data_IF_589696002972
#
_entry.id   IF_589696002972
#
_cell.length_a   1.000
_cell.length_b   1.000
_cell.length_c   1.000
_cell.angle_alpha   90.00
_cell.angle_beta   90.00
_cell.angle_gamma   90.00
#
_symmetry.space_group_name_H-M   'P 1'
#
loop_
_entity.id
_entity.type
_entity.pdbx_description
1 polymer ?
#
# COMPACT_ATOMS: atom_id res chain seq x y z
N UNK A 1 -24.42 -3.19 -29.32
CA UNK A 1 -23.11 -3.74 -28.94
C UNK A 1 -22.17 -2.60 -28.69
N UNK A 2 -22.12 -2.05 -27.45
CA UNK A 2 -21.53 -2.86 -26.15
C UNK A 2 -20.13 -3.31 -26.02
N UNK A 3 -19.56 -2.53 -27.15
CA UNK A 3 -18.53 -2.47 -27.09
C UNK A 3 -16.79 -1.72 -26.90
N UNK A 4 -17.58 0.01 -26.07
CA UNK A 4 -16.97 1.23 -26.21
C UNK A 4 -16.85 1.47 -24.78
N UNK A 5 -17.07 0.96 -23.52
CA UNK A 5 -16.71 1.34 -22.36
C UNK A 5 -16.47 -0.02 -20.91
N UNK A 6 -15.14 -0.20 -21.96
CA UNK A 6 -14.42 -1.24 -21.17
C UNK A 6 -13.41 -0.10 -21.07
N UNK A 7 -12.94 0.24 -19.63
CA UNK A 7 -11.51 1.34 -19.24
C UNK A 7 -10.70 0.65 -19.60
N UNK A 8 -9.93 1.05 -20.76
CA UNK A 8 -8.65 0.90 -21.50
C UNK A 8 -7.91 0.57 -20.95
N UNK A 9 -7.77 0.75 -19.52
CA UNK A 9 -6.68 0.34 -18.45
C UNK A 9 -7.27 -0.23 -17.16
N UNK A 10 -6.46 -1.21 -16.41
CA UNK A 10 -6.87 -1.84 -15.51
C UNK A 10 -6.29 -1.00 -14.48
N UNK A 11 -5.82 0.11 -14.64
CA UNK A 11 -5.23 1.11 -13.44
C UNK A 11 -5.55 2.10 -13.90
N UNK A 12 -5.54 3.44 -13.48
CA UNK A 12 -5.72 4.88 -13.56
C UNK A 12 -5.43 5.63 -12.37
N UNK A 13 -4.21 5.93 -13.36
CA UNK A 13 -3.07 6.94 -11.92
C UNK A 13 -3.68 7.95 -11.88
N UNK A 14 -3.72 8.75 -10.89
CA UNK A 14 -3.96 10.84 -11.04
C UNK A 14 -2.90 10.70 -9.97
N UNK A 15 -1.98 11.71 -9.98
CA UNK A 15 -0.79 12.45 -9.01
C UNK A 15 -1.57 13.83 -9.06
N UNK A 16 -1.12 14.13 -7.40
CA UNK A 16 -1.20 15.26 -7.28
C UNK A 16 0.27 16.27 -6.84
N UNK A 17 0.29 17.39 -6.93
CA UNK A 17 1.67 17.68 -6.37
C UNK A 17 1.95 17.73 -4.99
N UNK A 18 0.92 17.71 -3.69
CA UNK A 18 1.31 18.66 -2.39
C UNK A 18 0.30 17.78 -1.32
N UNK A 19 -0.45 16.90 -1.87
CA UNK A 19 -1.74 16.34 -1.11
C UNK A 19 -2.34 17.32 -0.22
N UNK A 20 -2.20 18.56 -0.38
CA UNK A 20 -2.57 19.38 1.15
C UNK A 20 -3.79 20.42 0.41
N UNK A 21 -3.92 20.41 -0.81
CA UNK A 21 -5.24 20.82 -1.49
C UNK A 21 -6.64 20.56 -1.50
N UNK A 22 -7.23 20.97 -0.58
CA UNK A 22 -8.99 20.28 -0.21
C UNK A 22 -9.15 19.98 -1.66
N UNK A 23 -9.19 20.99 -2.35
CA UNK A 23 -9.29 20.93 -4.44
C UNK A 23 -8.93 19.68 -4.75
N UNK A 24 -8.13 19.56 -4.68
CA UNK A 24 -7.70 18.13 -5.42
C UNK A 24 -8.62 17.17 -5.04
N UNK A 25 -8.22 17.02 -3.21
CA UNK A 25 -8.84 16.12 -3.10
C UNK A 25 -10.46 15.94 -2.82
N UNK A 26 -11.33 16.84 -2.83
CA UNK A 26 -12.31 16.84 -3.46
C UNK A 26 -12.88 16.21 -4.76
N UNK A 27 -12.23 17.11 -5.62
CA UNK A 27 -11.99 16.30 -7.16
C UNK A 27 -11.67 15.59 -7.55
N UNK A 28 -11.18 14.35 -6.62
CA UNK A 28 -10.78 13.35 -6.62
C UNK A 28 -11.96 12.23 -6.40
N UNK A 29 -12.38 12.98 -5.52
CA UNK A 29 -13.69 12.05 -5.19
C UNK A 29 -14.57 12.16 -5.47
N UNK A 30 -15.03 13.44 -6.43
CA UNK A 30 -15.81 13.42 -7.41
C UNK A 30 -15.60 12.68 -8.87
N UNK A 31 -14.67 12.39 -9.14
CA UNK A 31 -14.01 11.95 -10.34
C UNK A 31 -14.37 10.26 -10.03
N UNK A 32 -13.79 9.91 -8.54
CA UNK A 32 -14.20 8.24 -8.43
C UNK A 32 -15.71 7.61 -8.72
N UNK A 33 -16.61 8.67 -8.04
CA UNK A 33 -18.07 8.76 -7.81
C UNK A 33 -18.69 8.52 -9.70
N UNK A 34 -18.00 9.14 -10.30
CA UNK A 34 -18.26 9.06 -11.93
C UNK A 34 -17.39 8.14 -12.98
N UNK A 35 -16.40 8.10 -12.15
CA UNK A 35 -15.36 6.65 -12.57
C UNK A 35 -16.25 5.34 -11.92
N UNK A 36 -16.76 5.21 -10.82
CA UNK A 36 -17.51 4.05 -10.87
C UNK A 36 -19.01 3.59 -11.51
N UNK A 37 -19.28 4.30 -11.78
CA UNK A 37 -20.89 4.43 -13.45
C UNK A 37 -19.86 3.57 -14.70
N UNK A 38 -18.34 3.93 -14.88
CA UNK A 38 -17.71 3.31 -16.03
C UNK A 38 -17.16 2.39 -15.74
N UNK A 39 -17.86 1.43 -15.22
CA UNK A 39 -17.01 0.31 -14.04
C UNK A 39 -15.50 0.20 -13.80
N UNK A 40 -15.40 1.22 -12.82
CA UNK A 40 -14.16 0.89 -11.57
C UNK A 40 -15.27 0.39 -10.79
N UNK A 41 -14.08 -0.70 -10.05
CA UNK A 41 -14.33 -0.92 -8.30
C UNK A 41 -13.42 -0.97 -7.17
N UNK A 42 -12.58 -0.07 -7.42
CA UNK A 42 -11.70 0.09 -6.95
C UNK A 42 -11.25 1.12 -6.44
N UNK A 43 -10.52 2.27 -5.80
CA UNK A 43 -9.89 3.02 -5.38
C UNK A 43 -8.70 2.42 -4.23
N UNK A 44 -7.63 3.02 -4.85
CA UNK A 44 -6.56 2.72 -3.93
C UNK A 44 -5.56 4.06 -3.73
N UNK A 45 -5.18 4.23 -2.59
CA UNK A 45 -4.54 5.61 -1.91
C UNK A 45 -3.27 5.42 -1.28
N UNK A 46 -2.45 6.71 -1.28
CA UNK A 46 -0.95 6.70 -0.69
C UNK A 46 -1.04 6.54 0.85
N UNK A 47 -1.88 5.33 1.33
CA UNK A 47 -2.10 5.29 2.78
C UNK A 47 -1.22 3.68 2.91
N UNK A 48 -1.03 3.22 4.06
CA UNK A 48 -0.41 1.97 4.50
C UNK A 48 -1.94 1.15 4.08
N UNK A 49 -1.50 0.04 3.46
CA UNK A 49 -2.42 -0.96 2.76
C UNK A 49 -2.71 -1.74 3.85
N UNK A 50 -1.86 -2.50 4.99
CA UNK A 50 -2.56 -2.75 6.04
C UNK A 50 -3.71 -2.24 6.75
N UNK A 51 -3.11 -0.95 7.34
CA UNK A 51 -4.34 -0.31 8.01
C UNK A 51 -5.63 0.32 7.05
N UNK A 52 -5.52 0.33 5.80
CA UNK A 52 -6.45 0.33 4.54
C UNK A 52 -7.45 -0.87 5.07
N UNK A 53 -7.07 -1.94 4.82
CA UNK A 53 -7.89 -3.29 5.29
C UNK A 53 -9.13 -2.17 6.28
N UNK A 54 -9.00 -2.10 7.46
CA UNK A 54 -9.71 -1.33 8.26
C UNK A 54 -10.86 -0.47 7.30
N UNK A 55 -10.40 0.43 6.62
CA UNK A 55 -11.07 0.99 5.77
C UNK A 55 -12.13 0.30 4.86
N UNK A 56 -11.32 -0.60 4.00
CA UNK A 56 -11.93 -1.51 3.35
C UNK A 56 -12.95 -2.31 4.23
N UNK A 57 -12.96 -3.18 5.11
CA UNK A 57 -13.73 -3.89 5.93
C UNK A 57 -15.12 -2.77 6.89
N UNK A 58 -14.74 -1.58 6.70
CA UNK A 58 -15.79 -0.44 6.98
C UNK A 58 -17.01 0.14 6.32
N UNK A 59 -16.43 -0.14 4.92
CA UNK A 59 -17.19 0.17 3.65
C UNK A 59 -17.90 -0.89 2.98
N UNK A 60 -17.68 -2.20 3.25
CA UNK A 60 -18.09 -3.35 2.70
C UNK A 60 -18.99 -3.93 3.96
N UNK A 61 -18.69 -4.06 4.87
CA UNK A 61 -19.74 -4.40 5.85
C UNK A 61 -20.39 -3.75 6.79
N UNK A 62 -19.83 -2.84 7.03
CA UNK A 62 -20.00 -1.67 8.07
C UNK A 62 -19.38 -1.56 9.77
N UNK A 63 -18.16 -2.36 9.20
CA UNK A 63 -17.58 -2.71 10.99
C UNK A 63 -16.90 -1.67 11.59
N UNK A 64 -17.72 -1.52 12.83
CA UNK A 64 -16.91 -0.43 13.32
C UNK A 64 -17.67 1.03 12.97
N UNK A 65 -16.66 2.30 13.85
CA UNK A 65 -17.30 3.54 13.62
C UNK A 65 -16.17 4.50 12.78
N UNK A 66 -17.29 5.36 11.91
CA UNK A 66 -16.34 6.13 10.77
C UNK A 66 -15.19 6.80 11.70
N UNK A 67 -15.57 7.47 12.64
CA UNK A 67 -14.11 7.88 13.57
C UNK A 67 -12.70 7.09 14.07
N UNK A 68 -13.11 5.70 14.27
CA UNK A 68 -12.39 4.80 14.30
C UNK A 68 -11.86 4.52 13.30
N UNK A 69 -12.37 3.87 12.19
CA UNK A 69 -11.55 3.69 10.83
C UNK A 69 -11.05 4.88 10.21
N UNK A 70 -11.35 6.19 10.57
CA UNK A 70 -10.23 7.69 9.80
C UNK A 70 -8.91 7.49 10.95
N UNK A 71 -9.23 7.27 12.27
CA UNK A 71 -8.43 7.72 12.58
C UNK A 71 -7.30 5.86 12.81
N UNK A 72 -7.25 4.79 12.47
CA UNK A 72 -6.63 3.52 12.15
C UNK A 72 -6.55 3.34 10.88
N UNK A 73 -7.06 3.77 10.09
CA UNK A 73 -7.33 3.40 8.50
C UNK A 73 -6.25 3.97 7.25
N UNK A 74 -5.78 4.36 8.08
CA UNK A 74 -4.88 5.91 7.41
C UNK A 74 -3.62 5.80 8.24
N UNK A 75 -2.35 5.92 6.92
CA UNK A 75 -1.16 6.34 7.34
C UNK A 75 -0.81 7.82 6.92
N UNK A 76 -0.06 8.43 7.41
CA UNK A 76 0.26 10.16 6.78
C UNK A 76 -0.49 10.96 7.26
N UNK A 77 -1.02 11.13 8.47
CA UNK A 77 -2.14 12.22 9.06
C UNK A 77 -3.34 11.77 8.15
N UNK A 78 -3.54 11.24 6.64
CA UNK A 78 -4.49 11.30 5.93
C UNK A 78 -6.07 10.96 6.25
N UNK A 79 -5.85 10.70 7.87
CA UNK A 79 -6.75 10.32 8.56
C UNK A 79 -7.57 11.43 8.70
N UNK A 80 -6.97 12.47 9.55
CA UNK A 80 -7.43 14.49 9.61
C UNK A 80 -8.24 14.52 8.19
N UNK A 81 -7.76 14.31 7.38
CA UNK A 81 -8.81 15.03 5.98
C UNK A 81 -9.77 14.78 5.48
N UNK A 82 -10.39 15.64 5.56
CA UNK A 82 -12.16 16.18 5.19
C UNK A 82 -12.71 15.42 4.30
N UNK A 83 -11.75 15.90 2.72
CA UNK A 83 -12.05 14.66 1.67
C UNK A 83 -11.85 13.49 1.91
N UNK A 84 -10.90 12.88 2.49
CA UNK A 84 -11.16 11.63 2.89
C UNK A 84 -12.04 10.83 3.70
N UNK A 85 -12.40 11.77 4.51
CA UNK A 85 -13.87 11.25 5.33
C UNK A 85 -14.54 11.27 4.69
N UNK A 86 -14.97 12.37 3.85
CA UNK A 86 -15.89 12.17 3.06
C UNK A 86 -16.27 11.07 1.97
N UNK A 87 -14.68 10.67 1.12
CA UNK A 87 -14.64 9.52 0.79
C UNK A 87 -15.67 8.15 1.12
N UNK A 88 -14.58 8.19 2.52
CA UNK A 88 -15.17 6.96 3.28
C UNK A 88 -16.71 6.83 3.50
N UNK A 89 -17.25 7.96 3.83
CA UNK A 89 -18.34 8.21 4.26
C UNK A 89 -19.54 7.32 3.28
N UNK A 90 -19.05 8.38 1.80
CA UNK A 90 -19.80 7.99 0.33
C UNK A 90 -19.51 6.44 -0.24
N UNK A 91 -18.00 5.92 0.35
CA UNK A 91 -18.35 4.52 -0.26
C UNK A 91 -19.48 3.76 0.37
N UNK A 92 -19.37 3.79 1.61
CA UNK A 92 -20.07 3.29 2.49
C UNK A 92 -21.74 3.29 2.34
N UNK A 93 -22.54 4.81 2.10
CA UNK A 93 -23.39 4.77 1.40
C UNK A 93 -23.75 3.90 0.16
N UNK A 94 -22.62 4.04 -0.74
CA UNK A 94 -22.85 3.42 -1.94
C UNK A 94 -22.71 2.35 -2.01
N UNK A 95 -22.41 1.32 -0.94
CA UNK A 95 -21.91 -0.01 -0.84
C UNK A 95 -23.20 -0.87 -0.44
N UNK A 96 -23.77 0.28 0.78
CA UNK A 96 -25.00 -0.48 1.52
C UNK A 96 -26.38 -1.08 0.78
N UNK A 97 -26.54 0.17 -0.35
CA UNK A 97 -27.20 -0.42 -1.35
C UNK A 97 -26.93 -1.28 -2.83
N UNK A 98 -26.09 -1.83 -2.25
CA UNK A 98 -25.69 -2.96 -3.39
C UNK A 98 -24.90 -4.36 -3.15
N UNK A 99 -25.91 -5.46 -4.24
CA UNK A 99 -24.63 -6.35 -3.64
C UNK A 99 -23.24 -6.76 -3.66
N UNK A 100 -23.03 -7.74 -3.05
CA UNK A 100 -21.33 -8.19 -3.04
C UNK A 100 -20.67 -7.46 -4.26
N UNK A 101 -20.77 -7.83 -5.56
CA UNK A 101 -20.12 -7.80 -6.85
C UNK A 101 -19.88 -6.53 -7.07
N UNK A 102 -21.20 -5.95 -7.06
CA UNK A 102 -21.43 -3.91 -7.04
C UNK A 102 -20.45 -3.41 -6.53
N UNK A 103 -20.22 -4.28 -4.62
CA UNK A 103 -19.33 -2.65 -3.80
C UNK A 103 -18.12 -2.29 -3.92
N UNK A 104 -17.93 -0.80 -4.16
CA UNK A 104 -16.26 -0.34 -4.39
C UNK A 104 -15.42 -0.89 -3.08
N UNK A 105 -14.35 -1.23 -3.56
CA UNK A 105 -13.07 -1.59 -2.61
C UNK A 105 -12.73 -0.32 -2.27
N UNK A 106 -11.95 -0.67 -0.94
CA UNK A 106 -11.36 0.81 -0.62
C UNK A 106 -9.35 0.14 -0.38
N UNK A 107 -8.37 1.09 -0.81
CA UNK A 107 -6.95 0.19 -0.76
C UNK A 107 -6.04 0.99 -0.41
N UNK A 108 -5.27 0.68 0.12
CA UNK A 108 -3.64 1.49 0.49
C UNK A 108 -3.23 0.56 -0.25
N UNK A 109 -2.05 1.34 -0.77
CA UNK A 109 -0.62 0.63 -1.59
C UNK A 109 0.39 1.25 -1.30
N UNK A 110 0.27 1.96 0.12
CA UNK A 110 1.73 2.08 0.33
C UNK A 110 2.07 1.27 2.06
N UNK A 111 3.40 1.21 2.17
CA UNK A 111 3.76 1.08 3.91
C UNK A 111 3.60 2.54 4.49
N UNK A 112 3.45 2.27 5.63
CA UNK A 112 3.76 3.58 6.66
C UNK A 112 5.20 4.58 7.44
N UNK A 113 5.92 4.61 5.89
CA UNK A 113 7.25 4.77 5.67
C UNK A 113 7.56 6.19 5.64
N UNK A 114 7.12 6.76 5.40
CA UNK A 114 6.70 8.56 4.80
C UNK A 114 7.33 8.95 6.07
N UNK A 115 7.18 8.77 7.46
CA UNK A 115 7.50 9.30 8.50
C UNK A 115 9.02 8.81 8.79
N UNK A 116 9.48 9.68 9.71
CA UNK A 116 11.10 9.84 10.35
C UNK A 116 10.96 8.10 11.09
N UNK A 117 10.06 7.34 11.38
CA UNK A 117 10.35 6.29 11.44
C UNK A 117 9.26 5.25 10.73
N UNK A 118 9.42 3.92 11.26
CA UNK A 118 8.72 3.02 10.79
C UNK A 118 8.10 2.06 11.34
N UNK A 119 7.25 1.05 11.50
CA UNK A 119 6.38 0.26 12.34
C UNK A 119 7.46 -1.12 12.37
N UNK A 120 7.59 -1.45 13.69
CA UNK A 120 8.56 -2.74 13.56
C UNK A 120 7.39 -4.05 12.69
N UNK A 121 8.60 -4.39 12.04
CA UNK A 121 7.62 -5.57 11.35
C UNK A 121 7.36 -6.99 12.05
N UNK A 122 7.42 -7.33 13.06
CA UNK A 122 7.03 -8.76 14.31
C UNK A 122 5.57 -8.64 13.46
N UNK A 123 4.35 -7.57 14.17
CA UNK A 123 3.46 -7.92 13.87
C UNK A 123 2.76 -8.34 13.02
N UNK A 124 3.12 -8.02 11.88
CA UNK A 124 2.94 -8.18 10.25
C UNK A 124 3.18 -9.30 9.68
N UNK A 125 4.46 -10.22 10.76
CA UNK A 125 4.91 -11.36 10.12
C UNK A 125 4.54 -12.44 11.40
N UNK A 126 4.12 -12.02 12.35
CA UNK A 126 2.70 -12.57 13.50
C UNK A 126 1.29 -13.14 12.81
N UNK A 127 0.71 -12.27 12.14
CA UNK A 127 -0.53 -12.30 11.39
C UNK A 127 -0.34 -13.05 10.50
N UNK A 128 0.71 -13.44 9.80
CA UNK A 128 1.08 -14.14 8.57
C UNK A 128 1.38 -15.72 9.03
N UNK A 129 2.04 -15.98 10.25
CA UNK A 129 2.35 -17.26 10.28
C UNK A 129 0.97 -17.52 11.63
N UNK A 130 0.20 -16.97 12.19
CA UNK A 130 -0.75 -17.33 12.92
C UNK A 130 -1.89 -17.75 11.87
N UNK A 131 -2.07 -16.96 10.42
CA UNK A 131 -2.95 -17.65 9.61
C UNK A 131 -2.47 -18.81 9.40
N UNK A 132 -1.39 -19.16 9.11
CA UNK A 132 -0.62 -20.83 8.53
C UNK A 132 -0.91 -21.77 9.62
N UNK A 133 -0.92 -21.43 10.86
CA UNK A 133 -0.69 -22.20 12.08
C UNK A 133 0.24 -22.68 12.15
N UNK A 134 1.67 -21.98 11.68
CA UNK A 134 2.65 -22.36 12.14
C UNK A 134 3.39 -21.67 13.48
N UNK A 135 4.64 -22.52 14.32
CA UNK A 135 5.33 -22.88 15.00
C UNK A 135 6.55 -21.83 15.12
N UNK A 136 6.75 -20.99 14.49
CA UNK A 136 7.64 -19.56 14.60
C UNK A 136 8.31 -18.64 15.24
N UNK A 137 9.10 -18.87 15.71
CA UNK A 137 9.69 -17.44 16.57
C UNK A 137 10.29 -16.52 15.80
N UNK A 138 9.09 -15.15 15.68
CA UNK A 138 9.62 -14.25 15.52
C UNK A 138 9.39 -12.74 15.92
N UNK A 139 10.07 -13.50 17.60
CA UNK A 139 10.39 -12.21 18.50
C UNK A 139 11.39 -11.32 17.84
N UNK A 140 11.15 -10.34 17.88
CA UNK A 140 12.46 -8.86 18.17
C UNK A 140 11.56 -7.87 19.06
N UNK A 141 12.63 -6.88 19.14
CA UNK A 141 12.14 -5.52 20.33
C UNK A 141 11.73 -4.76 19.19
N UNK A 142 9.85 -4.59 19.47
CA UNK A 142 9.83 -3.75 18.65
C UNK A 142 9.89 -1.93 18.59
N UNK A 143 10.53 -1.66 19.95
CA UNK A 143 11.08 -0.52 20.38
C UNK A 143 12.10 0.28 19.56
N UNK A 144 13.10 -0.83 19.75
CA UNK A 144 14.35 -0.70 18.59
C UNK A 144 14.01 -0.54 16.98
N UNK A 145 13.06 -1.32 16.56
CA UNK A 145 12.93 -1.48 15.26
C UNK A 145 12.13 0.16 14.92
N UNK A 146 11.13 0.38 16.05
CA UNK A 146 10.11 1.45 15.34
C UNK A 146 10.93 2.82 15.70
N UNK A 147 12.13 2.98 16.58
CA UNK A 147 12.42 4.34 17.12
C UNK A 147 12.76 4.80 15.30
N UNK A 148 12.99 6.61 15.58
CA UNK A 148 13.14 7.57 14.65
C UNK A 148 15.05 6.84 14.34
N UNK A 149 16.26 6.80 15.04
CA UNK A 149 17.37 6.31 14.82
C UNK A 149 17.39 4.93 14.10
N UNK A 150 16.69 4.32 13.77
CA UNK A 150 16.73 2.46 13.37
C UNK A 150 16.60 3.35 11.64
N UNK A 151 16.02 4.23 11.34
CA UNK A 151 15.62 5.21 9.90
C UNK A 151 16.89 6.00 9.81
N UNK A 152 17.25 6.57 10.64
CA UNK A 152 17.68 8.04 10.32
C UNK A 152 19.18 7.85 10.19
N UNK A 153 19.75 7.09 11.60
CA UNK A 153 21.50 6.41 11.89
C UNK A 153 21.85 5.30 11.31
N UNK A 154 22.60 5.27 10.28
CA UNK A 154 22.91 3.63 9.86
C UNK A 154 23.81 3.24 10.91
N UNK A 155 24.30 3.90 11.54
CA UNK A 155 24.67 2.75 12.63
C UNK A 155 23.82 2.28 13.99
N UNK A 156 22.75 2.95 14.24
CA UNK A 156 21.09 2.38 15.03
C UNK A 156 20.63 1.59 14.45
N UNK A 157 20.48 1.34 12.90
CA UNK A 157 19.30 0.60 12.32
C UNK A 157 19.43 -0.61 12.34
N UNK A 158 18.95 -1.33 12.84
CA UNK A 158 18.73 -3.01 12.67
C UNK A 158 18.73 -3.60 11.87
N UNK A 159 18.73 -3.34 10.65
CA UNK A 159 18.59 -3.80 9.28
C UNK A 159 19.91 -4.60 9.23
N UNK A 160 21.15 -4.76 9.55
CA UNK A 160 22.27 -5.20 9.39
C UNK A 160 22.77 -6.28 10.31
N UNK A 161 21.50 -6.32 11.41
CA UNK A 161 22.01 -7.41 12.24
C UNK A 161 21.39 -8.77 12.44
N UNK A 162 22.27 -10.24 12.64
CA UNK A 162 21.50 -11.38 12.54
C UNK A 162 20.60 -11.54 12.51
N UNK A 163 19.76 -10.83 13.75
CA UNK A 163 18.57 -11.23 13.85
C UNK A 163 17.62 -10.63 12.78
N UNK A 164 17.65 -9.37 11.83
CA UNK A 164 17.40 -9.14 10.76
C UNK A 164 17.35 -9.96 9.59
N UNK A 165 18.38 -10.41 9.52
CA UNK A 165 18.89 -11.53 8.70
C UNK A 165 17.91 -12.83 8.62
N UNK A 166 17.96 -12.97 9.95
CA UNK A 166 16.83 -14.16 10.08
C UNK A 166 15.50 -14.15 9.93
N UNK A 167 14.58 -12.57 10.62
CA UNK A 167 13.65 -12.41 10.15
C UNK A 167 13.34 -12.51 8.53
N UNK A 168 14.03 -11.59 7.65
CA UNK A 168 14.07 -12.13 6.47
C UNK A 168 14.20 -13.59 5.39
N UNK A 169 14.73 -14.34 6.13
CA UNK A 169 15.05 -15.59 6.14
C UNK A 169 13.87 -16.07 6.26
N UNK A 170 13.17 -16.05 7.31
CA UNK A 170 11.51 -16.74 7.96
C UNK A 170 10.39 -16.15 7.11
N UNK A 171 10.50 -14.53 7.10
CA UNK A 171 9.19 -14.17 6.49
C UNK A 171 9.39 -14.79 5.10
N UNK A 172 10.90 -15.06 4.09
CA UNK A 172 10.77 -15.37 2.97
C UNK A 172 9.75 -16.83 2.88
N UNK A 173 10.42 -18.16 3.92
CA UNK A 173 9.58 -19.33 3.92
C UNK A 173 8.54 -19.24 4.41
N UNK A 174 8.13 -17.73 4.90
CA UNK A 174 6.30 -17.68 5.57
C UNK A 174 5.68 -17.47 4.07
N UNK A 175 6.09 -17.11 2.93
CA UNK A 175 5.56 -16.64 1.68
C UNK A 175 5.43 -17.73 0.64
N UNK A 176 6.74 -18.11 0.83
CA UNK A 176 7.02 -19.68 -0.33
C UNK A 176 5.14 -20.76 0.50
N UNK A 177 5.32 -20.78 2.17
CA UNK A 177 4.47 -21.52 2.65
C UNK A 177 2.51 -21.11 2.45
N UNK A 178 3.21 -20.10 2.48
CA UNK A 178 1.54 -19.42 2.01
C UNK A 178 1.08 -19.52 0.44
N UNK A 179 2.32 -19.71 -0.04
CA UNK A 179 1.77 -19.73 -1.73
C UNK A 179 1.16 -21.03 -1.88
N UNK A 180 2.44 -22.06 -1.57
CA UNK A 180 1.77 -23.59 -1.51
C UNK A 180 0.95 -23.91 -1.39
N UNK A 181 0.55 -23.45 -0.01
CA UNK A 181 -0.66 -23.68 0.71
C UNK A 181 -1.91 -23.14 0.35
N UNK A 182 -1.88 -22.02 -0.13
CA UNK A 182 -3.11 -21.25 -1.60
C UNK A 182 -4.12 -22.59 -1.34
N UNK A 183 -4.10 -23.56 -2.42
CA UNK A 183 -5.78 -24.31 -2.34
C UNK A 183 -6.37 -24.47 -0.96
N UNK A 184 -5.23 -24.95 -0.16
CA UNK A 184 -5.70 -25.76 1.16
C UNK A 184 -6.51 -24.77 2.23
N UNK A 185 -5.73 -23.31 2.06
CA UNK A 185 -5.94 -22.00 3.07
C UNK A 185 -7.08 -21.75 2.46
N UNK A 186 -7.30 -21.31 1.28
CA UNK A 186 -8.52 -20.62 0.52
C UNK A 186 -9.74 -21.59 0.86
N UNK A 187 -9.54 -22.56 0.76
CA UNK A 187 -10.88 -23.85 0.96
C UNK A 187 -11.10 -23.69 2.30
N UNK A 188 -10.17 -23.86 3.86
CA UNK A 188 -10.21 -23.77 4.56
C UNK A 188 -11.14 -21.85 5.58
N UNK A 189 -10.64 -20.98 4.23
CA UNK A 189 -10.76 -19.70 4.93
C UNK A 189 -11.54 -19.09 3.62
N UNK A 190 -10.57 -18.25 3.31
CA UNK A 190 -11.44 -17.42 1.99
C UNK A 190 -10.17 -16.82 1.03
N UNK A 191 -10.84 -16.86 0.14
CA UNK A 191 -9.54 -15.70 -1.22
C UNK A 191 -9.21 -14.52 -0.60
N UNK A 192 -10.45 -14.47 0.39
CA UNK A 192 -10.17 -12.93 0.76
C UNK A 192 -9.32 -12.61 2.39
N UNK A 193 -9.16 -13.59 3.01
CA UNK A 193 -8.48 -13.88 4.13
C UNK A 193 -7.00 -14.49 3.92
N UNK A 194 -7.04 -15.18 2.41
CA UNK A 194 -5.43 -15.38 2.07
C UNK A 194 -4.62 -14.14 1.51
N UNK A 195 -5.87 -13.18 0.88
CA UNK A 195 -5.00 -11.99 0.32
C UNK A 195 -4.77 -10.79 2.02
N UNK A 196 -5.94 -10.68 2.60
CA UNK A 196 -5.27 -10.66 4.14
C UNK A 196 -3.78 -10.86 4.57
N UNK A 197 -3.85 -12.19 4.74
CA UNK A 197 -2.15 -12.83 5.09
C UNK A 197 -0.93 -11.93 4.12
N UNK A 198 -1.35 -12.32 3.00
CA UNK A 198 -0.27 -11.60 2.18
C UNK A 198 -0.18 -10.28 2.21
N UNK A 199 -1.09 -9.40 2.32
CA UNK A 199 -0.84 -8.05 2.81
C UNK A 199 0.07 -7.93 3.80
N UNK A 200 -0.54 -8.73 5.09
CA UNK A 200 0.80 -8.49 6.20
C UNK A 200 1.89 -8.70 5.81
N UNK A 201 1.88 -9.95 5.40
CA UNK A 201 3.20 -10.78 5.04
C UNK A 201 4.11 -9.81 3.63
N UNK A 202 3.70 -9.45 3.34
CA UNK A 202 4.65 -8.43 2.24
C UNK A 202 4.93 -7.45 3.05
N UNK A 203 3.94 -6.45 3.63
CA UNK A 203 4.29 -5.57 4.61
C UNK A 203 5.24 -5.31 5.48
N UNK A 204 5.47 -6.93 6.23
CA UNK A 204 6.39 -6.87 7.35
C UNK A 204 8.22 -7.25 6.50
N UNK A 205 7.50 -7.70 5.44
CA UNK A 205 9.35 -8.03 4.21
C UNK A 205 9.50 -6.67 4.28
N UNK A 206 8.54 -5.68 3.35
CA UNK A 206 8.79 -4.55 2.85
C UNK A 206 9.58 -3.37 4.40
N UNK A 207 9.31 -3.87 5.02
CA UNK A 207 9.88 -3.04 6.16
C UNK A 207 11.27 -3.66 6.56
N UNK A 208 11.25 -5.07 6.66
CA UNK A 208 12.96 -5.77 6.73
C UNK A 208 13.78 -4.76 5.48
N UNK A 209 12.81 -5.03 4.58
CA UNK A 209 14.28 -4.40 3.12
C UNK A 209 14.08 -3.03 3.25
N UNK A 210 13.32 -2.37 4.51
CA UNK A 210 13.54 -0.54 4.68
C UNK A 210 14.69 -0.60 5.46
N UNK A 211 14.74 -1.58 6.25
CA UNK A 211 15.64 -1.51 7.61
C UNK A 211 17.31 -1.83 6.90
N UNK A 212 17.11 -2.94 6.13
CA UNK A 212 18.12 -3.33 5.59
C UNK A 212 18.57 -2.08 4.50
N UNK A 213 18.19 -1.24 3.95
CA UNK A 213 18.30 -0.37 3.26
C UNK A 213 18.71 1.06 4.06
N UNK A 214 18.50 0.85 5.19
CA UNK A 214 18.50 2.25 6.05
C UNK A 214 19.93 2.34 6.78
N UNK A 215 20.71 0.93 7.30
CA UNK A 215 21.52 0.26 7.77
C UNK A 215 22.73 0.73 6.63
N UNK A 216 22.68 0.88 5.17
CA UNK A 216 23.89 1.22 4.65
C UNK A 216 24.81 2.36 5.27
N UNK A 217 25.59 2.37 5.13
CA UNK A 217 26.88 3.71 5.22
C UNK A 217 27.20 4.18 4.01
N UNK A 218 26.37 5.18 3.36
CA UNK A 218 26.14 6.24 1.89
C UNK A 218 26.16 7.32 2.00
N UNK A 219 26.65 8.20 1.07
CA UNK A 219 25.97 10.22 1.25
C UNK A 219 24.26 9.65 1.31
N UNK A 220 24.39 11.09 1.46
CA UNK A 220 22.71 11.45 2.08
C UNK A 220 21.81 11.06 0.99
N UNK A 221 22.26 11.89 -0.69
CA UNK A 221 21.45 12.02 -1.07
C UNK A 221 21.36 10.05 -2.27
N UNK A 222 22.21 9.62 -1.88
CA UNK A 222 22.05 7.83 -2.11
C UNK A 222 21.42 6.87 -1.12
N UNK A 223 21.40 7.79 0.20
CA UNK A 223 20.53 7.15 1.44
C UNK A 223 19.05 7.61 0.95
N UNK A 224 18.93 8.66 0.67
CA UNK A 224 17.51 9.05 0.62
C UNK A 224 16.69 8.35 -0.74
N UNK A 225 17.26 8.95 -1.68
CA UNK A 225 17.01 8.12 -2.99
C UNK A 225 17.15 6.90 -3.17
N UNK A 226 17.75 5.49 -2.42
CA UNK A 226 17.77 4.49 -1.98
C UNK A 226 16.62 4.06 -1.05
N UNK A 227 16.01 5.19 0.04
CA UNK A 227 14.55 4.61 0.54
C UNK A 227 13.70 4.99 -0.04
N UNK A 228 13.51 5.85 -0.63
CA UNK A 228 12.39 6.54 -1.53
C UNK A 228 12.52 5.09 -2.99
N UNK A 229 13.01 4.57 -3.26
CA UNK A 229 13.35 3.64 -3.94
C UNK A 229 12.61 2.54 -3.49
N UNK A 230 12.87 2.19 -1.78
CA UNK A 230 12.37 1.00 -1.53
C UNK A 230 10.89 0.80 -1.45
N UNK A 231 10.51 2.01 -1.11
CA UNK A 231 8.94 2.26 -0.67
C UNK A 231 8.48 2.49 -2.33
N UNK A 232 8.86 2.69 -3.19
CA UNK A 232 8.06 2.67 -4.28
C UNK A 232 7.96 1.23 -5.15
N UNK A 233 9.07 0.40 -4.84
CA UNK A 233 8.95 -1.13 -5.01
C UNK A 233 8.02 -1.52 -4.38
N UNK A 234 7.84 -1.21 -3.16
CA UNK A 234 6.59 -2.18 -2.14
C UNK A 234 5.47 -0.97 -2.97
N UNK A 235 5.77 -0.12 -2.92
CA UNK A 235 4.35 0.44 -3.64
C UNK A 235 3.62 0.17 -4.97
N UNK A 236 4.48 -0.41 -5.74
CA UNK A 236 4.44 -0.99 -6.92
C UNK A 236 4.22 -2.83 -7.39
N UNK A 237 4.84 -2.95 -6.25
CA UNK A 237 4.34 -4.77 -5.72
C UNK A 237 3.05 -4.32 -4.93
N UNK A 238 2.45 -3.81 -4.56
CA UNK A 238 1.27 -3.01 -3.68
C UNK A 238 0.23 -3.36 -5.15
N UNK A 239 0.34 -2.38 -5.71
CA UNK A 239 -0.65 -2.24 -6.95
C UNK A 239 -0.65 -3.22 -7.90
N UNK A 240 0.49 -3.94 -8.31
CA UNK A 240 0.22 -5.27 -9.09
C UNK A 240 -0.82 -6.39 -8.23
N UNK A 241 -0.30 -6.22 -6.96
CA UNK A 241 -1.42 -7.44 -6.11
C UNK A 241 -2.94 -6.47 -5.91
N UNK A 242 -3.54 -5.41 -5.82
CA UNK A 242 -4.45 -5.21 -5.79
C UNK A 242 -5.24 -5.46 -7.14
N UNK A 243 -4.36 -5.38 -8.00
CA UNK A 243 -5.05 -5.97 -9.25
C UNK A 243 -5.00 -7.16 -9.48
N UNK A 244 -4.28 -7.86 -9.17
CA UNK A 244 -4.61 -9.53 -8.70
C UNK A 244 -5.86 -10.05 -8.08
N UNK A 245 -5.96 -9.16 -7.25
CA UNK A 245 -7.48 -9.26 -6.24
C UNK A 245 -8.47 -8.64 -6.88
N UNK A 246 -8.66 -7.91 -7.50
CA UNK A 246 -9.92 -7.16 -8.15
C UNK A 246 -9.67 -7.74 -8.99
N UNK A 247 -9.18 -8.51 -9.84
CA UNK A 247 -9.42 -9.35 -11.27
C UNK A 247 -10.65 -9.71 -11.37
N UNK A 248 -11.48 -9.41 -12.55
CA UNK A 248 -12.65 -9.75 -13.06
C UNK A 248 -14.13 -8.74 -12.77
N UNK A 249 -13.24 -7.73 -11.52
CA UNK A 249 -14.51 -7.02 -10.97
C UNK A 249 -14.38 -5.61 -11.65
N UNK A 250 -13.44 -5.21 -11.86
CA UNK A 250 -13.53 -3.76 -12.64
C UNK A 250 -12.34 -3.01 -12.72
N UNK A 251 -11.68 -1.54 -13.33
CA UNK A 251 -10.65 -0.87 -13.23
C UNK A 251 -10.44 -0.41 -11.84
N UNK A 252 -9.34 0.07 -11.42
CA UNK A 252 -8.80 0.61 -10.16
C UNK A 252 -8.91 1.96 -10.29
N UNK A 253 -8.90 2.89 -9.92
CA UNK A 253 -8.52 4.16 -9.69
C UNK A 253 -7.50 4.33 -8.75
N UNK A 254 -6.04 4.72 -8.58
CA UNK A 254 -5.16 5.16 -8.48
C UNK A 254 -4.51 6.66 -7.74
N UNK A 255 -4.69 7.12 -6.49
CA UNK A 255 -4.34 8.29 -6.47
C UNK A 255 -3.22 8.52 -5.22
N UNK A 256 -2.11 9.86 -5.77
CA UNK A 256 -0.88 9.51 -4.69
C UNK A 256 -0.05 10.78 -5.43
N UNK A 257 1.06 11.14 -4.47
CA UNK A 257 1.62 12.47 -5.11
C UNK A 257 2.56 12.02 -6.56
N UNK A 258 2.02 13.10 -7.16
CA UNK A 258 2.74 12.68 -8.44
C UNK A 258 4.18 12.05 -9.13
N UNK A 259 5.25 12.33 -7.39
CA UNK A 259 6.48 11.81 -7.44
C UNK A 259 6.23 10.02 -7.70
N UNK A 260 5.42 9.59 -6.93
CA UNK A 260 5.28 8.01 -7.03
C UNK A 260 3.86 7.83 -7.96
N UNK A 261 3.81 8.44 -9.20
CA UNK A 261 2.80 7.94 -10.15
C UNK A 261 3.36 7.80 -11.63
N UNK A 262 4.49 9.18 -11.58
CA UNK A 262 4.73 9.20 -12.86
C UNK A 262 5.78 8.35 -13.50
N UNK A 263 5.55 8.27 -14.74
CA UNK A 263 5.99 7.50 -15.79
C UNK A 263 7.79 7.42 -16.31
N UNK A 264 8.23 8.47 -15.64
CA UNK A 264 9.68 9.27 -15.85
C UNK A 264 10.46 8.90 -14.42
N UNK A 265 11.75 9.19 -14.14
CA UNK A 265 12.42 8.83 -12.65
C UNK A 265 11.62 10.06 -11.79
N UNK A 266 11.47 9.39 -10.76
CA UNK A 266 10.87 10.81 -9.81
C UNK A 266 12.00 11.56 -9.64
N UNK A 267 12.24 13.12 -9.13
CA UNK A 267 13.22 13.81 -8.80
C UNK A 267 12.75 14.59 -7.64
N UNK A 268 13.41 14.56 -6.08
CA UNK A 268 13.14 15.49 -5.74
C UNK A 268 14.98 16.30 -4.85
N UNK A 269 14.52 17.52 -4.82
CA UNK A 269 16.02 18.72 -4.41
C UNK A 269 15.53 19.59 -3.51
N UNK A 270 16.51 19.33 -2.08
CA UNK A 270 16.62 20.40 -1.18
C UNK A 270 17.55 20.34 -0.79
N UNK A 271 18.19 21.81 -1.12
CA UNK A 271 19.62 22.00 -1.19
C UNK A 271 20.40 21.58 -2.20
N UNK A 272 21.44 21.28 -1.21
CA UNK A 272 22.80 19.69 -1.61
C UNK A 272 22.19 18.78 -2.22
N UNK A 273 21.20 18.24 -1.25
CA UNK A 273 20.51 17.09 -1.43
C UNK A 273 19.74 16.88 -3.16
N UNK A 274 20.05 16.09 -3.34
CA UNK A 274 19.68 15.60 -5.02
C UNK A 274 18.93 13.90 -4.74
N UNK A 275 18.06 13.50 -4.98
CA UNK A 275 17.61 12.68 -4.93
C UNK A 275 16.63 11.59 -6.25
N UNK A 276 17.40 10.78 -6.39
CA UNK A 276 16.33 10.27 -8.40
C UNK A 276 16.14 8.78 -8.08
N UNK A 277 14.91 8.22 -8.36
CA UNK A 277 14.67 7.13 -8.25
C UNK A 277 13.26 6.81 -9.75
N UNK A 278 13.26 5.32 -9.52
CA UNK A 278 12.13 5.50 -10.10
C UNK A 278 10.97 5.10 -9.45
N UNK A 279 9.89 5.78 -9.39
CA UNK A 279 8.06 5.62 -8.59
C UNK A 279 7.56 4.40 -9.04
N UNK A 280 6.95 3.84 -8.45
CA UNK A 280 5.78 3.08 -8.49
C UNK A 280 5.30 3.00 -10.06
N UNK A 281 4.63 4.17 -10.40
CA UNK A 281 3.95 4.36 -11.69
C UNK A 281 4.82 4.05 -12.96
N UNK A 282 6.23 4.36 -12.92
CA UNK A 282 7.50 4.24 -13.97
C UNK A 282 7.46 2.29 -13.54
N UNK A 283 7.32 2.15 -12.20
CA UNK A 283 7.81 0.66 -12.37
C UNK A 283 6.35 0.02 -13.06
N UNK A 284 5.15 0.06 -12.21
CA UNK A 284 4.17 -0.57 -12.29
C UNK A 284 3.57 -0.68 -14.07
N UNK A 285 4.20 1.13 -15.13
CA UNK A 285 4.23 0.87 -16.21
C UNK A 285 4.80 -0.37 -17.33
N UNK A 286 6.08 0.15 -16.60
CA UNK A 286 7.26 -1.26 -17.57
C UNK A 286 6.77 -2.77 -17.35
N UNK A 287 5.81 -2.76 -16.33
CA UNK A 287 5.55 -4.21 -16.02
C UNK A 287 4.32 -4.21 -16.26
N UNK A 288 3.30 -3.91 -16.33
CA UNK A 288 1.92 -4.08 -16.65
C UNK A 288 1.49 -3.64 -17.99
N UNK A 289 2.45 -2.47 -18.56
CA UNK A 289 1.80 -1.96 -20.18
C UNK A 289 1.08 -1.17 -20.33
N UNK A 290 0.08 -1.25 -21.56
CA UNK A 290 -1.02 -0.58 -21.45
C UNK A 290 -2.05 -0.62 -20.66
N UNK A 291 -2.34 -1.41 -19.88
CA UNK A 291 -2.84 -1.81 -18.55
C UNK A 291 -3.01 -0.46 -17.40
N UNK A 292 -1.57 0.50 -17.76
CA UNK A 292 -1.24 1.24 -16.72
C UNK A 292 -1.36 2.69 -17.56
N UNK A 293 -2.29 3.34 -17.00
CA UNK A 293 -2.33 5.03 -17.01
C UNK A 293 -2.21 6.09 -16.43
N UNK A 294 -1.41 6.96 -16.70
CA UNK A 294 -1.20 8.47 -15.72
C UNK A 294 -1.47 9.73 -16.37
N UNK A 295 -2.19 10.49 -15.45
CA UNK A 295 -2.43 11.80 -15.56
C UNK A 295 -2.29 12.52 -14.30
N UNK A 296 -2.36 13.49 -14.32
CA UNK A 296 -2.28 14.98 -13.52
C UNK A 296 -3.46 15.57 -13.22
N UNK A 297 -3.41 15.94 -12.04
CA UNK A 297 -4.43 17.56 -11.87
C UNK A 297 -3.77 18.45 -11.60
#
# INVERSE_FOLDING_TARGET
MSELVTPSCDLLAYGDPTHAGPVIGLARNELFAQLAEHGFRSIALETDRVAALTVNDFVQEGSGTLDTVMRAGFSHGFGDLDHNRQLVAWLREYNARRPPEERLSFHGFDAAMETMSVPSPRRYLEHARDYLGLDVDLACDDETWSRTEAVLDATKSPGATPEADRLRVLGDDLLVALHARAPELIAATSRADWFRAKTHLTAGLGLLRYHKQSAERVDESTRVSRLSGVRDVLMAENLLDIRLAESGRGATFVHAATAHLHLARSRWQAGDLECVWYGAGSIVSALAGERYRFTDA
#
